data_IF_085943470765
#
_entry.id   IF_085943470765
#
_cell.length_a   1.000
_cell.length_b   1.000
_cell.length_c   1.000
_cell.angle_alpha   90.00
_cell.angle_beta   90.00
_cell.angle_gamma   90.00
#
_symmetry.space_group_name_H-M   'P 1'
#
loop_
_entity.id
_entity.type
_entity.pdbx_description
1 polymer ?
#
# COMPACT_ATOMS: atom_id res chain seq x y z
N UNK A 1 5.45 -30.41 -9.83
CA UNK A 1 5.87 -29.37 -10.44
C UNK A 1 5.98 -28.61 -9.05
N UNK A 2 7.71 -28.07 -9.38
CA UNK A 2 7.86 -27.07 -8.83
C UNK A 2 8.73 -25.70 -9.69
N UNK A 3 8.26 -25.21 -9.54
CA UNK A 3 9.15 -23.75 -9.17
C UNK A 3 8.23 -22.22 -8.97
N UNK A 4 7.84 -21.88 -7.56
CA UNK A 4 8.76 -20.83 -7.22
C UNK A 4 8.32 -19.77 -7.02
N UNK A 5 7.29 -19.06 -6.43
CA UNK A 5 7.11 -17.55 -5.89
C UNK A 5 7.49 -17.78 -4.49
N UNK A 6 9.08 -17.94 -3.80
CA UNK A 6 9.10 -17.70 -2.91
C UNK A 6 9.43 -16.31 -2.52
N UNK A 7 9.18 -15.83 -2.00
CA UNK A 7 9.08 -13.80 -2.06
C UNK A 7 10.34 -13.65 -2.20
N UNK A 8 10.44 -13.08 -3.53
CA UNK A 8 11.18 -11.70 -3.64
C UNK A 8 11.15 -10.53 -2.30
N UNK A 9 11.45 -11.38 -1.31
CA UNK A 9 12.31 -10.80 -0.05
C UNK A 9 13.66 -9.68 -0.64
N UNK A 10 13.37 -8.17 -1.10
CA UNK A 10 14.55 -7.49 -1.12
C UNK A 10 14.97 -7.00 0.41
N UNK A 11 16.35 -7.43 -0.28
CA UNK A 11 17.49 -7.10 1.35
C UNK A 11 17.21 -6.04 1.75
N UNK A 12 16.24 -6.50 3.36
CA UNK A 12 16.47 -5.46 4.52
C UNK A 12 17.89 -4.58 4.83
N UNK A 13 17.51 -3.31 4.39
CA UNK A 13 18.16 -2.44 5.00
C UNK A 13 17.75 -2.12 6.35
N UNK A 14 18.97 -2.30 7.41
CA UNK A 14 19.30 -2.13 8.62
C UNK A 14 19.14 -0.95 9.56
N UNK A 15 18.40 -0.05 9.02
CA UNK A 15 18.33 1.73 9.65
C UNK A 15 16.70 1.79 10.13
N UNK A 16 15.86 1.26 9.90
CA UNK A 16 14.14 1.71 10.21
C UNK A 16 13.56 0.69 11.35
N UNK A 17 14.17 1.15 12.78
CA UNK A 17 14.04 0.66 13.47
C UNK A 17 12.22 -0.02 13.95
N UNK A 18 11.32 0.08 13.18
CA UNK A 18 10.23 -0.36 13.54
C UNK A 18 9.31 -0.02 12.29
N UNK A 19 9.06 1.23 11.19
CA UNK A 19 8.39 1.57 10.30
C UNK A 19 8.16 0.89 9.30
N UNK A 20 9.73 0.30 8.59
CA UNK A 20 9.42 -0.68 7.88
C UNK A 20 8.95 -1.87 7.77
N UNK A 21 9.00 -2.84 8.89
CA UNK A 21 7.96 -3.53 9.28
C UNK A 21 6.93 -3.37 9.33
N UNK A 22 6.04 -2.31 9.78
CA UNK A 22 4.95 -2.03 9.55
C UNK A 22 4.27 -1.15 8.39
N UNK A 23 5.57 -0.91 7.27
CA UNK A 23 5.49 -0.59 5.97
C UNK A 23 5.01 -1.88 5.63
N UNK A 24 5.72 -3.35 5.34
CA UNK A 24 5.46 -4.29 4.98
C UNK A 24 4.47 -4.94 5.67
N UNK A 25 3.83 -5.09 6.77
CA UNK A 25 2.39 -5.55 7.06
C UNK A 25 1.16 -4.70 6.10
N UNK A 26 1.22 -2.95 6.62
CA UNK A 26 0.53 -2.48 5.67
C UNK A 26 0.15 -2.89 4.29
N UNK A 27 1.21 -2.94 3.48
CA UNK A 27 1.70 -3.06 2.26
C UNK A 27 1.08 -4.97 1.81
N UNK A 28 0.99 -5.92 3.02
CA UNK A 28 0.75 -7.36 2.84
C UNK A 28 -0.87 -7.42 2.73
N UNK A 29 -1.36 -6.41 3.85
CA UNK A 29 -2.67 -6.08 4.40
C UNK A 29 -3.23 -5.81 2.83
N UNK A 30 -2.84 -4.72 2.51
CA UNK A 30 -3.30 -3.97 1.11
C UNK A 30 -3.39 -4.84 -0.18
N UNK A 31 -2.20 -5.91 -0.28
CA UNK A 31 -1.78 -6.43 -1.54
C UNK A 31 -2.48 -8.10 -1.82
N UNK A 32 -3.01 -8.29 -0.21
CA UNK A 32 -3.03 -9.94 -0.44
C UNK A 32 -4.88 -9.81 0.04
N UNK A 33 -5.18 -9.31 1.14
CA UNK A 33 -6.02 -9.59 1.93
C UNK A 33 -7.77 -8.98 0.84
N UNK A 34 -8.55 -9.70 0.57
CA UNK A 34 -10.01 -8.64 0.27
C UNK A 34 -10.70 -7.84 1.25
N UNK A 35 -10.38 -7.73 2.45
CA UNK A 35 -10.67 -6.16 3.29
C UNK A 35 -9.55 -5.14 2.63
N UNK A 36 -8.00 -5.45 1.89
CA UNK A 36 -7.50 -4.62 1.28
C UNK A 36 -7.79 -4.23 0.09
N UNK A 37 -6.90 -4.28 -1.03
CA UNK A 37 -7.20 -3.63 -2.44
C UNK A 37 -7.41 -5.42 -3.38
N UNK A 38 -7.41 -6.34 -2.80
CA UNK A 38 -7.15 -7.65 -3.56
C UNK A 38 -8.95 -7.90 -3.75
N UNK A 39 -9.42 -8.10 -4.83
CA UNK A 39 -10.35 -8.92 -5.80
C UNK A 39 -10.75 -10.38 -4.57
N UNK A 40 -9.89 -11.19 -4.13
CA UNK A 40 -10.41 -12.10 -3.49
C UNK A 40 -9.43 -12.54 -2.76
N UNK A 41 -9.24 -13.36 -1.60
CA UNK A 41 -8.10 -14.17 -1.36
C UNK A 41 -7.76 -15.30 -2.05
N UNK A 42 -7.93 -15.96 -3.02
CA UNK A 42 -7.04 -16.68 -3.55
C UNK A 42 -6.91 -16.05 -4.92
N UNK A 43 -6.57 -14.21 -5.08
CA UNK A 43 -6.12 -14.03 -6.19
C UNK A 43 -5.03 -13.04 -5.20
N UNK A 44 -3.86 -12.92 -4.44
CA UNK A 44 -3.25 -12.00 -4.02
C UNK A 44 -2.55 -11.38 -5.37
N UNK A 45 -2.19 -9.86 -4.74
CA UNK A 45 -1.88 -9.05 -5.96
C UNK A 45 -2.77 -8.51 -6.85
N UNK A 46 -3.68 -9.49 -7.16
CA UNK A 46 -4.94 -8.30 -8.26
C UNK A 46 -5.72 -7.66 -7.48
N UNK A 47 -5.91 -6.46 -7.74
CA UNK A 47 -6.03 -5.69 -7.40
C UNK A 47 -7.38 -4.99 -8.10
N UNK A 48 -8.70 -5.15 -6.59
CA UNK A 48 -10.28 -4.39 -7.70
C UNK A 48 -9.67 -2.32 -7.35
N UNK A 49 -10.61 -2.18 -9.33
CA UNK A 49 -10.53 -0.51 -9.27
C UNK A 49 -10.99 0.43 -7.80
N UNK A 50 -12.08 0.16 -7.63
CA UNK A 50 -12.99 0.44 -6.88
C UNK A 50 -12.51 0.72 -5.07
N UNK A 51 -11.72 -0.88 -4.94
CA UNK A 51 -11.33 -0.42 -3.68
C UNK A 51 -10.22 0.19 -3.47
N UNK A 52 -9.49 0.33 -4.38
CA UNK A 52 -8.19 1.56 -4.48
C UNK A 52 -9.04 3.21 -4.47
N UNK A 53 -9.60 3.22 -5.08
CA UNK A 53 -10.81 4.27 -5.20
C UNK A 53 -11.17 4.60 -3.80
N UNK A 54 -11.71 3.84 -3.13
CA UNK A 54 -12.72 4.10 -1.91
C UNK A 54 -11.16 3.98 -0.64
N UNK A 55 -9.87 2.96 -0.90
CA UNK A 55 -8.73 3.19 -0.15
C UNK A 55 -8.84 4.93 -0.49
N UNK A 56 -8.40 5.30 -1.58
CA UNK A 56 -7.83 7.32 -2.23
C UNK A 56 -8.70 8.14 -0.66
N UNK A 57 -10.16 7.30 -1.27
CA UNK A 57 -11.11 8.22 -0.27
C UNK A 57 -11.14 8.76 0.87
N UNK A 58 -10.65 7.19 1.68
CA UNK A 58 -10.79 6.75 3.51
C UNK A 58 -9.54 8.14 3.94
N UNK A 59 -8.26 7.58 3.02
CA UNK A 59 -6.94 7.66 3.82
C UNK A 59 -7.07 9.88 3.92
N UNK A 60 -7.56 10.07 2.35
CA UNK A 60 -7.76 11.43 2.34
C UNK A 60 -9.13 11.87 3.03
N UNK A 61 -9.74 10.97 3.91
CA UNK A 61 -10.47 11.88 4.54
C UNK A 61 -10.64 11.86 6.24
N UNK A 62 -10.56 12.94 6.79
CA UNK A 62 -9.76 13.05 8.30
C UNK A 62 -10.76 12.25 9.28
N UNK A 63 -12.08 12.31 9.05
CA UNK A 63 -12.90 11.15 9.93
C UNK A 63 -12.53 9.75 9.55
N UNK A 64 -12.15 9.48 8.26
CA UNK A 64 -11.61 7.98 8.27
C UNK A 64 -10.52 7.34 8.41
N UNK A 65 -9.59 8.32 8.13
CA UNK A 65 -8.21 8.28 8.01
C UNK A 65 -7.94 7.08 9.89
N UNK A 66 -8.15 7.21 10.54
CA UNK A 66 -8.08 6.94 11.64
C UNK A 66 -8.30 5.42 11.88
N UNK A 67 -9.62 5.09 11.35
CA UNK A 67 -10.12 3.86 11.69
C UNK A 67 -9.23 3.10 10.38
N UNK A 68 -8.88 3.65 9.27
CA UNK A 68 -7.85 3.31 8.21
C UNK A 68 -6.74 2.54 8.79
N UNK A 69 -5.85 3.44 9.54
CA UNK A 69 -4.86 2.99 10.13
C UNK A 69 -5.13 2.07 11.10
N UNK A 70 -6.08 1.79 11.73
CA UNK A 70 -6.31 0.88 13.08
C UNK A 70 -6.35 -0.39 12.17
N UNK A 71 -7.45 -0.59 11.04
CA UNK A 71 -7.37 -1.95 10.25
C UNK A 71 -6.13 -2.17 9.62
N UNK A 72 -5.05 -1.33 8.65
CA UNK A 72 -3.61 -1.61 8.79
C UNK A 72 -2.62 -1.90 9.52
N UNK A 73 -3.39 -2.25 11.44
CA UNK A 73 -2.19 -2.41 12.15
C UNK A 73 -1.25 -1.09 12.21
N UNK A 74 -1.60 -0.31 12.03
CA UNK A 74 -0.80 1.53 12.13
C UNK A 74 -1.05 2.20 12.88
N UNK A 75 -2.09 1.69 13.97
CA UNK A 75 -2.28 2.63 15.28
C UNK A 75 -2.75 1.55 16.14
N UNK A 76 -2.15 1.96 17.26
CA UNK A 76 -2.58 1.27 19.08
C UNK A 76 -2.95 2.22 19.77
N UNK A 77 -3.17 1.74 20.93
CA UNK A 77 -3.40 2.97 21.81
C UNK A 77 -2.31 3.76 22.30
N UNK A 78 -0.78 3.90 22.31
CA UNK A 78 0.32 3.90 22.60
C UNK A 78 1.15 4.88 21.44
N UNK A 79 1.11 3.85 20.00
CA UNK A 79 1.95 4.79 19.25
C UNK A 79 0.71 4.28 17.92
N UNK A 80 0.73 5.81 16.76
CA UNK A 80 0.33 5.34 16.06
C UNK A 80 1.13 6.32 14.69
N UNK A 81 1.00 5.53 13.88
CA UNK A 81 1.89 5.93 12.40
C UNK A 81 0.83 6.31 11.46
N UNK A 82 1.69 7.33 10.67
CA UNK A 82 1.37 7.79 9.29
C UNK A 82 1.53 7.14 7.96
N UNK A 83 0.51 6.92 6.96
CA UNK A 83 0.80 6.53 6.14
C UNK A 83 0.52 7.12 4.62
N UNK A 84 1.20 6.72 3.64
CA UNK A 84 0.93 7.23 2.13
C UNK A 84 0.86 5.80 1.09
N UNK A 85 0.03 6.38 0.58
CA UNK A 85 -0.21 5.17 -0.81
C UNK A 85 -0.22 5.53 -1.58
N UNK A 86 0.29 4.81 -2.81
CA UNK A 86 0.25 5.21 -4.15
C UNK A 86 0.37 4.16 -5.11
N UNK A 87 -0.30 4.31 -6.34
CA UNK A 87 -0.22 3.43 -7.09
C UNK A 87 0.40 3.82 -8.67
N UNK A 88 1.18 3.18 -8.88
CA UNK A 88 2.26 3.59 -10.19
C UNK A 88 2.36 2.75 -11.12
N UNK A 89 2.54 3.22 -12.59
CA UNK A 89 3.42 2.41 -13.87
C UNK A 89 4.55 2.48 -13.19
N UNK A 90 5.60 1.42 -13.90
CA UNK A 90 7.17 0.65 -14.03
C UNK A 90 7.38 2.25 -14.28
N UNK A 91 7.27 2.97 -15.05
CA UNK A 91 8.16 4.24 -15.23
C UNK A 91 8.14 5.33 -14.04
N UNK A 92 7.33 5.17 -12.76
CA UNK A 92 7.30 5.74 -11.92
C UNK A 92 6.11 6.85 -11.42
N UNK A 93 5.17 6.47 -13.08
CA UNK A 93 4.30 7.71 -13.31
C UNK A 93 3.03 7.37 -12.01
N UNK A 94 2.30 8.04 -11.58
CA UNK A 94 1.21 7.41 -10.98
C UNK A 94 -0.08 7.41 -12.11
N UNK A 95 -0.84 6.10 -11.79
CA UNK A 95 -1.95 5.37 -12.66
C UNK A 95 -3.44 6.73 -12.38
N UNK A 96 -3.79 6.34 -13.82
CA UNK A 96 -4.80 7.07 -13.73
C UNK A 96 -5.87 6.28 -14.47
N UNK A 97 -6.92 6.51 -14.19
CA UNK A 97 -8.46 5.95 -15.03
C UNK A 97 -9.09 6.98 -15.08
N UNK A 98 -9.42 7.15 -16.40
CA UNK A 98 -10.31 8.41 -16.97
C UNK A 98 -9.74 9.45 -16.16
N UNK A 99 -8.42 9.80 -17.07
CA UNK A 99 -7.89 10.77 -16.35
C UNK A 99 -7.72 11.13 -15.10
N UNK A 100 -7.89 10.65 -14.14
CA UNK A 100 -8.06 10.85 -12.43
C UNK A 100 -6.95 10.17 -12.22
N UNK A 101 -6.38 10.63 -11.02
CA UNK A 101 -5.28 9.59 -10.14
C UNK A 101 -6.24 8.58 -9.57
N UNK A 102 -5.70 7.58 -9.57
CA UNK A 102 -6.95 5.89 -8.76
C UNK A 102 -6.59 6.00 -7.29
N UNK A 103 -4.86 6.01 -6.84
CA UNK A 103 -4.60 5.81 -5.61
C UNK A 103 -3.33 6.93 -5.68
N UNK A 104 -2.87 7.60 -4.59
CA UNK A 104 -2.32 8.79 -4.17
C UNK A 104 -2.51 9.44 -3.04
N UNK A 105 -2.83 8.19 -1.55
CA UNK A 105 -3.86 9.09 -0.72
C UNK A 105 -2.71 8.87 0.67
N UNK A 106 -3.23 9.84 1.74
CA UNK A 106 -2.60 10.24 2.79
C UNK A 106 -1.12 11.16 2.63
N UNK A 107 -0.97 11.76 3.45
CA UNK A 107 0.03 13.06 4.05
C UNK A 107 1.12 12.37 3.36
N UNK A 108 2.42 13.29 2.92
CA UNK A 108 3.67 13.13 2.46
C UNK A 108 4.56 12.86 4.04
N UNK A 109 5.52 12.27 4.11
CA UNK A 109 6.54 12.38 5.26
C UNK A 109 7.34 13.70 4.71
N UNK A 110 7.55 14.42 5.39
CA UNK A 110 8.15 15.64 6.02
C UNK A 110 9.95 14.81 5.48
N UNK A 111 10.99 15.24 4.97
CA UNK A 111 11.86 15.20 4.09
C UNK A 111 13.29 14.79 5.32
N UNK A 112 12.54 14.51 6.66
CA UNK A 112 13.46 14.40 7.62
C UNK A 112 13.22 13.09 8.36
N UNK A 113 11.69 12.62 7.99
CA UNK A 113 11.05 11.20 8.66
C UNK A 113 11.67 10.06 8.37
N UNK A 114 11.98 9.01 9.17
CA UNK A 114 12.28 7.77 9.28
C UNK A 114 11.37 7.02 8.74
N UNK A 115 10.82 7.03 7.27
CA UNK A 115 10.35 6.40 6.46
C UNK A 115 10.79 4.68 6.30
N UNK A 116 9.54 4.05 6.73
CA UNK A 116 9.76 2.57 5.95
C UNK A 116 8.86 2.47 4.70
N UNK A 117 9.55 2.38 3.74
CA UNK A 117 8.83 2.34 2.13
C UNK A 117 8.70 0.67 1.44
N UNK A 118 7.84 0.13 1.37
CA UNK A 118 7.79 -0.95 0.21
C UNK A 118 6.69 -0.93 -0.60
N UNK A 119 7.14 -1.60 -1.94
CA UNK A 119 6.96 -1.24 -3.39
C UNK A 119 6.56 -3.03 -3.77
N UNK A 120 5.04 -3.14 -3.79
CA UNK A 120 4.76 -4.51 -4.44
C UNK A 120 4.79 -4.22 -6.00
N UNK A 121 4.97 -5.40 -6.38
CA UNK A 121 3.83 -5.37 -8.32
C UNK A 121 2.50 -6.42 -7.75
N UNK A 122 1.63 -5.21 -8.73
CA UNK A 122 -0.38 -6.00 -8.13
C UNK A 122 -0.21 -5.48 -9.91
N UNK A 123 -1.31 -6.47 -10.20
CA UNK A 123 -2.26 -6.62 -11.18
C UNK A 123 -3.38 -6.14 -10.93
N UNK A 124 -3.66 -5.06 -11.78
CA UNK A 124 -5.48 -4.00 -12.01
C UNK A 124 -6.25 -5.00 -13.03
N UNK A 125 -7.16 -5.99 -12.98
CA UNK A 125 -7.63 -6.98 -13.62
C UNK A 125 -8.26 -6.32 -14.96
N UNK A 126 -9.30 -4.83 -13.88
CA UNK A 126 -10.09 -3.80 -15.21
C UNK A 126 -9.33 -3.41 -16.17
N UNK A 127 -8.05 -3.17 -15.79
CA UNK A 127 -7.27 -2.42 -17.29
C UNK A 127 -6.53 -3.72 -17.31
N UNK A 128 -6.20 -4.47 -17.26
CA UNK A 128 -4.76 -5.24 -17.68
C UNK A 128 -3.57 -4.89 -17.60
N UNK A 129 -3.18 -4.36 -16.43
CA UNK A 129 -2.00 -3.47 -16.08
C UNK A 129 -1.33 -4.15 -15.10
N UNK A 130 0.14 -4.21 -15.46
CA UNK A 130 1.08 -4.52 -14.01
C UNK A 130 1.59 -3.34 -13.49
N UNK A 131 1.25 -3.36 -12.28
CA UNK A 131 1.47 -1.56 -11.79
C UNK A 131 2.48 -1.96 -10.52
N UNK A 132 2.97 -0.43 -9.51
CA UNK A 132 3.68 -1.03 -8.51
C UNK A 132 2.89 0.18 -7.43
N UNK A 133 2.19 -1.32 -6.61
CA UNK A 133 1.84 -0.41 -4.81
C UNK A 133 2.97 -0.21 -3.91
N UNK A 134 3.33 1.44 -4.11
CA UNK A 134 3.70 2.03 -2.80
C UNK A 134 3.41 2.15 -1.86
N UNK A 135 3.75 1.81 -0.44
CA UNK A 135 3.43 1.70 0.71
C UNK A 135 4.49 2.49 1.48
N UNK A 136 4.29 3.61 2.21
CA UNK A 136 5.26 4.34 2.74
C UNK A 136 4.49 4.54 4.38
N UNK A 137 5.47 4.13 5.52
CA UNK A 137 5.27 4.22 6.51
C UNK A 137 5.53 5.25 7.86
N UNK A 138 5.41 5.60 8.76
CA UNK A 138 6.53 6.97 9.36
C UNK A 138 5.82 6.85 10.70
N UNK A 139 6.41 7.65 11.72
CA UNK A 139 5.90 8.33 13.03
C UNK A 139 5.46 9.66 12.39
#
# INVERSE_FOLDING_TARGET
MYNLLTGLLLPFQFNAGEVVPMAERASTVLAESSSGLAISESNPNVIDLDKAKWLNSSLNNPSQYNDMLIQLGLSTTNINYNINVSLRHINNTLYKNLGKTVLNAGALPDDYANVGKITRVVYLSQDSQILLLDVRVWL
#
